data_IF_550938148121
#
_entry.id   IF_550938148121
#
_cell.length_a   1.000
_cell.length_b   1.000
_cell.length_c   1.000
_cell.angle_alpha   90.00
_cell.angle_beta   90.00
_cell.angle_gamma   90.00
#
_symmetry.space_group_name_H-M   'P 1'
#
loop_
_entity.id
_entity.type
_entity.pdbx_description
1 polymer ?
#
# COMPACT_ATOMS: atom_id res chain seq x y z
N UNK A 1 -30.80 -17.59 8.51
CA UNK A 1 -31.04 -17.29 7.85
C UNK A 1 -31.95 -18.08 7.08
N UNK A 2 -31.51 -19.65 6.68
CA UNK A 2 -31.59 -20.94 6.19
C UNK A 2 -32.84 -21.03 6.80
N UNK A 3 -33.07 -21.48 7.98
CA UNK A 3 -34.19 -22.24 8.67
C UNK A 3 -35.33 -21.13 8.61
N UNK A 4 -35.31 -19.65 8.61
CA UNK A 4 -36.28 -19.07 8.67
C UNK A 4 -36.83 -18.59 6.91
N UNK A 5 -36.07 -18.59 5.54
CA UNK A 5 -36.17 -19.08 4.68
C UNK A 5 -37.40 -20.29 4.35
N UNK A 6 -36.68 -21.42 5.51
CA UNK A 6 -37.32 -23.09 5.01
C UNK A 6 -38.71 -22.78 5.49
N UNK A 7 -38.61 -22.06 7.01
CA UNK A 7 -39.99 -21.98 7.40
C UNK A 7 -41.03 -21.18 7.13
N UNK A 8 -40.39 -19.47 6.72
CA UNK A 8 -41.66 -18.65 6.67
C UNK A 8 -41.47 -18.21 4.89
N UNK A 9 -40.62 -18.51 4.32
CA UNK A 9 -41.03 -18.92 2.97
C UNK A 9 -40.20 -17.27 2.17
N UNK A 10 -39.69 -16.05 3.08
CA UNK A 10 -39.16 -14.74 2.48
C UNK A 10 -38.35 -14.58 3.15
N UNK A 11 -37.46 -13.41 2.56
CA UNK A 11 -36.72 -12.74 3.91
C UNK A 11 -36.69 -11.59 3.30
N UNK A 12 -36.64 -10.72 4.72
CA UNK A 12 -36.61 -9.23 4.85
C UNK A 12 -35.89 -8.64 3.54
N UNK A 13 -35.57 -7.16 3.43
CA UNK A 13 -34.52 -6.80 2.77
C UNK A 13 -33.36 -6.76 3.08
N UNK A 14 -33.90 -6.59 4.91
CA UNK A 14 -32.34 -6.31 5.50
C UNK A 14 -32.17 -7.46 5.69
N UNK A 15 -32.30 -9.07 6.11
CA UNK A 15 -32.16 -10.19 6.08
C UNK A 15 -31.24 -10.27 4.28
N UNK A 16 -31.79 -9.93 3.50
CA UNK A 16 -31.11 -10.08 2.26
C UNK A 16 -29.52 -9.39 2.66
N UNK A 17 -29.66 -7.73 2.39
CA UNK A 17 -28.46 -7.34 2.83
C UNK A 17 -27.46 -7.62 3.63
N UNK A 18 -27.89 -8.05 5.20
CA UNK A 18 -26.84 -8.84 5.87
C UNK A 18 -26.54 -10.00 5.72
N UNK A 19 -26.92 -11.20 4.99
CA UNK A 19 -26.66 -12.22 4.06
C UNK A 19 -25.63 -12.16 3.09
N UNK A 20 -25.90 -11.06 2.32
CA UNK A 20 -24.97 -10.70 1.38
C UNK A 20 -24.04 -10.49 1.60
N UNK A 21 -23.73 -9.37 2.34
CA UNK A 21 -22.33 -8.58 3.30
C UNK A 21 -21.64 -9.66 3.95
N UNK A 22 -22.50 -10.27 4.83
CA UNK A 22 -22.11 -11.64 5.43
C UNK A 22 -20.92 -12.62 4.83
N UNK A 23 -21.51 -12.79 3.24
CA UNK A 23 -20.60 -13.77 2.76
C UNK A 23 -19.61 -12.93 1.58
N UNK A 24 -20.00 -12.12 1.59
CA UNK A 24 -19.03 -10.94 0.88
C UNK A 24 -17.46 -10.71 1.78
N UNK A 25 -17.84 -10.67 2.56
CA UNK A 25 -16.84 -10.31 4.00
C UNK A 25 -15.92 -11.47 3.60
N UNK A 26 -16.19 -12.94 3.91
CA UNK A 26 -15.62 -13.88 4.38
C UNK A 26 -15.86 -14.54 2.65
N UNK A 27 -15.39 -14.08 1.72
CA UNK A 27 -15.18 -13.91 0.56
C UNK A 27 -16.16 -15.69 -0.17
N UNK A 28 -17.03 -15.63 0.15
CA UNK A 28 -17.81 -16.90 -0.09
C UNK A 28 -18.90 -16.58 -1.58
N UNK A 29 -18.93 -15.21 -1.67
CA UNK A 29 -19.52 -15.06 -3.23
C UNK A 29 -19.19 -13.48 -3.45
N UNK A 30 -19.96 -13.20 -4.83
CA UNK A 30 -19.09 -11.98 -5.11
C UNK A 30 -20.41 -11.15 -5.55
N UNK A 31 -20.52 -10.18 -5.15
CA UNK A 31 -22.07 -9.52 -5.95
C UNK A 31 -21.91 -8.84 -7.35
N UNK A 32 -22.36 -9.05 -8.03
CA UNK A 32 -22.62 -8.88 -9.03
C UNK A 32 -23.53 -7.43 -9.86
N UNK A 33 -22.64 -6.48 -10.21
CA UNK A 33 -23.58 -5.10 -10.88
C UNK A 33 -23.25 -5.30 -12.05
N UNK A 34 -23.82 -4.10 -12.83
CA UNK A 34 -23.87 -3.83 -13.96
C UNK A 34 -24.22 -2.38 -14.02
N UNK A 35 -23.43 -1.96 -15.24
CA UNK A 35 -23.48 -0.78 -15.49
C UNK A 35 -22.70 -0.15 -16.82
N UNK A 36 -22.45 1.33 -16.58
CA UNK A 36 -21.79 2.02 -18.13
C UNK A 36 -21.13 3.55 -17.54
N UNK A 37 -19.53 2.93 -17.04
CA UNK A 37 -19.04 4.12 -16.26
C UNK A 37 -19.25 5.61 -17.83
N UNK A 38 -18.86 5.12 -18.53
CA UNK A 38 -19.17 5.87 -20.45
C UNK A 38 -19.83 6.55 -19.99
N UNK A 39 -21.28 6.24 -20.12
CA UNK A 39 -22.41 6.82 -20.30
C UNK A 39 -23.01 7.16 -18.50
N UNK A 40 -22.36 7.34 -17.96
CA UNK A 40 -22.55 7.88 -16.65
C UNK A 40 -23.61 7.21 -16.00
N UNK A 41 -24.17 5.44 -16.32
CA UNK A 41 -25.10 5.12 -15.71
C UNK A 41 -24.76 3.97 -14.76
N UNK A 42 -25.51 4.16 -13.38
CA UNK A 42 -25.00 2.82 -12.76
C UNK A 42 -23.93 2.74 -11.54
N UNK A 43 -22.87 3.69 -12.00
CA UNK A 43 -21.31 3.94 -10.89
C UNK A 43 -22.30 4.39 -9.66
N UNK A 44 -23.10 5.12 -9.51
CA UNK A 44 -24.03 5.83 -7.96
C UNK A 44 -24.62 4.41 -7.42
N UNK A 45 -24.89 3.47 -7.77
CA UNK A 45 -25.51 2.42 -7.18
C UNK A 45 -24.05 1.65 -6.91
N UNK A 46 -23.20 1.05 -7.60
CA UNK A 46 -22.39 0.22 -7.30
C UNK A 46 -21.22 1.23 -6.28
N UNK A 47 -21.61 2.41 -5.86
CA UNK A 47 -21.06 3.18 -4.91
C UNK A 47 -21.69 2.80 -3.50
N UNK A 48 -23.19 3.21 -3.98
CA UNK A 48 -24.11 2.44 -2.38
C UNK A 48 -23.74 0.91 -2.61
N UNK A 49 -23.43 0.05 -2.94
CA UNK A 49 -23.00 -1.36 -2.36
C UNK A 49 -21.83 -1.48 -2.38
N UNK A 50 -20.49 -0.51 -2.37
CA UNK A 50 -19.16 0.07 -1.92
C UNK A 50 -19.23 -0.28 -0.02
N UNK A 51 -20.52 0.74 0.08
CA UNK A 51 -20.82 1.12 1.86
C UNK A 51 -21.74 -0.03 2.09
N UNK A 52 -22.46 -1.04 1.62
CA UNK A 52 -23.48 -1.87 1.80
C UNK A 52 -22.31 -3.39 2.37
N UNK A 53 -21.81 -3.54 1.56
CA UNK A 53 -21.41 -4.72 1.36
C UNK A 53 -19.94 -5.23 1.24
N UNK A 54 -19.10 -3.87 1.02
CA UNK A 54 -17.80 -3.85 1.51
C UNK A 54 -16.87 -3.56 3.19
N UNK A 55 -16.10 -4.35 3.50
CA UNK A 55 -15.86 -4.29 5.06
C UNK A 55 -15.54 -2.89 5.11
N UNK A 56 -15.50 -2.36 6.16
CA UNK A 56 -14.70 -1.68 7.11
C UNK A 56 -13.28 -2.37 7.67
N UNK A 57 -12.66 -1.82 8.33
CA UNK A 57 -11.31 -1.91 8.32
C UNK A 57 -11.68 -2.48 9.88
N UNK A 58 -12.72 -2.92 10.49
CA UNK A 58 -12.98 -3.35 11.77
C UNK A 58 -13.84 -5.05 11.33
N UNK A 59 -14.78 -5.07 10.11
CA UNK A 59 -15.05 -6.18 9.72
C UNK A 59 -13.90 -7.31 9.36
N UNK A 60 -13.00 -7.06 9.01
CA UNK A 60 -11.78 -8.17 8.67
C UNK A 60 -10.82 -8.45 9.92
N UNK A 61 -10.19 -9.73 9.92
CA UNK A 61 -9.24 -10.11 10.90
C UNK A 61 -8.23 -9.04 11.20
N UNK A 62 -7.65 -9.00 12.37
CA UNK A 62 -6.67 -8.38 13.13
C UNK A 62 -5.37 -8.57 11.84
N UNK A 63 -4.48 -7.53 11.37
CA UNK A 63 -3.19 -7.80 10.43
C UNK A 63 -2.55 -9.30 11.42
N UNK A 64 -1.81 -10.16 10.49
CA UNK A 64 -0.97 -10.59 11.20
C UNK A 64 0.53 -10.31 11.01
N UNK A 65 1.37 -10.52 11.72
CA UNK A 65 3.25 -9.70 11.19
C UNK A 65 3.92 -10.87 12.51
N UNK A 66 4.86 -10.35 12.47
CA UNK A 66 6.18 -11.41 13.47
C UNK A 66 6.61 -10.27 14.68
N UNK A 67 7.01 -10.18 15.65
CA UNK A 67 7.97 -9.55 16.49
C UNK A 67 9.58 -9.76 15.82
N UNK A 68 10.42 -8.97 16.52
CA UNK A 68 12.05 -8.61 16.20
C UNK A 68 12.38 -10.29 16.36
N UNK A 69 11.68 -11.10 17.19
CA UNK A 69 11.83 -12.34 17.71
C UNK A 69 11.90 -13.74 16.67
N UNK A 70 10.82 -13.48 15.51
CA UNK A 70 10.24 -14.13 14.74
C UNK A 70 8.94 -14.82 15.32
N UNK A 71 8.65 -14.20 16.36
CA UNK A 71 6.97 -14.64 17.18
C UNK A 71 6.17 -14.44 16.48
N UNK A 72 4.96 -14.91 15.94
CA UNK A 72 3.85 -14.42 15.40
C UNK A 72 2.68 -13.76 16.02
N UNK A 73 2.78 -12.48 16.06
CA UNK A 73 1.68 -11.68 16.54
C UNK A 73 0.53 -10.87 15.65
N UNK A 74 -0.20 -10.21 16.40
CA UNK A 74 -1.73 -9.77 15.70
C UNK A 74 -1.70 -8.43 15.90
N UNK A 75 -1.89 -7.08 15.18
CA UNK A 75 -2.74 -5.88 15.31
C UNK A 75 -3.56 -5.79 15.00
N UNK A 76 -4.54 -5.47 16.17
CA UNK A 76 -6.33 -5.28 15.91
C UNK A 76 -6.67 -3.73 15.73
N UNK A 77 -7.72 -3.92 14.78
CA UNK A 77 -7.92 -2.14 14.30
C UNK A 77 -8.70 -1.36 15.21
N UNK A 78 -7.85 -1.14 16.02
CA UNK A 78 -8.55 0.05 17.03
C UNK A 78 -6.79 1.10 17.47
N UNK A 79 -7.78 2.15 17.84
CA UNK A 79 -6.94 3.63 18.14
C UNK A 79 -5.92 3.42 19.34
N UNK A 80 -6.34 2.32 20.04
CA UNK A 80 -5.56 2.01 21.42
C UNK A 80 -4.96 1.13 21.39
N UNK A 81 -4.44 0.10 20.39
CA UNK A 81 -3.48 -0.13 19.64
C UNK A 81 -2.29 -0.09 19.49
N UNK A 82 -1.24 -0.42 19.74
CA UNK A 82 0.04 -0.05 19.71
C UNK A 82 -0.54 0.37 18.00
N UNK A 83 0.85 1.32 17.85
CA UNK A 83 0.67 1.75 16.52
C UNK A 83 1.48 0.79 15.56
N UNK A 84 0.62 0.72 14.26
CA UNK A 84 1.47 -0.28 13.51
C UNK A 84 0.82 0.26 11.75
N UNK A 85 1.69 0.42 10.52
CA UNK A 85 1.57 1.08 9.25
C UNK A 85 2.40 0.06 8.24
N UNK A 86 2.00 0.04 7.26
CA UNK A 86 2.44 -0.38 6.04
C UNK A 86 2.47 0.14 4.86
N UNK A 87 4.09 1.17 4.72
CA UNK A 87 4.39 1.77 3.45
C UNK A 87 4.14 0.89 2.43
N UNK A 88 2.94 1.34 1.54
CA UNK A 88 2.58 0.60 0.64
C UNK A 88 2.62 1.19 -1.19
N UNK A 89 3.62 2.20 -1.29
CA UNK A 89 3.40 3.05 -2.40
C UNK A 89 4.41 4.26 -1.72
N UNK A 90 5.60 4.27 -2.89
CA UNK A 90 6.35 5.41 -2.84
C UNK A 90 6.01 6.58 -3.95
N UNK A 91 6.63 7.93 -3.93
CA UNK A 91 5.85 8.67 -5.19
C UNK A 91 6.79 10.06 -4.76
N UNK A 92 7.40 10.52 -5.61
CA UNK A 92 8.27 11.59 -5.94
C UNK A 92 7.06 12.76 -6.34
N UNK A 93 6.59 13.48 -5.62
CA UNK A 93 5.98 14.85 -5.61
C UNK A 93 6.95 16.05 -5.82
N UNK A 94 6.62 16.95 -7.18
CA UNK A 94 7.69 17.64 -7.50
C UNK A 94 7.40 18.94 -6.54
N UNK A 95 6.17 19.03 -5.51
CA UNK A 95 5.99 20.12 -4.88
C UNK A 95 6.68 19.97 -3.52
N UNK A 96 6.50 18.82 -2.73
CA UNK A 96 6.64 18.37 -1.07
C UNK A 96 7.82 17.46 -1.38
N UNK A 97 8.32 16.81 -2.36
CA UNK A 97 9.27 15.86 -2.12
C UNK A 97 8.60 14.44 -2.41
N UNK A 98 9.56 13.42 -1.63
CA UNK A 98 8.83 11.96 -1.73
C UNK A 98 7.90 12.14 -0.12
N UNK A 99 6.88 11.36 -1.01
CA UNK A 99 6.09 10.91 -0.61
C UNK A 99 5.88 9.97 -0.33
N UNK A 100 5.76 9.07 1.13
CA UNK A 100 5.59 7.14 1.41
C UNK A 100 3.85 7.26 2.20
N UNK A 101 3.15 6.46 1.29
CA UNK A 101 1.94 6.35 1.06
C UNK A 101 1.59 5.12 1.95
N UNK A 102 1.33 5.52 3.42
CA UNK A 102 0.70 4.57 4.54
C UNK A 102 -0.48 3.87 5.02
N UNK A 103 -0.83 2.91 5.21
CA UNK A 103 -1.79 2.00 5.67
C UNK A 103 -1.47 1.96 7.00
N UNK A 104 -2.24 2.61 7.74
CA UNK A 104 -2.72 2.60 9.44
C UNK A 104 -3.33 1.07 9.62
N UNK A 105 -2.77 0.42 10.51
CA UNK A 105 -3.56 -0.72 10.92
C UNK A 105 -4.32 -0.99 12.22
N UNK A 106 -3.19 0.01 12.83
CA UNK A 106 -3.40 -0.14 14.71
C UNK A 106 -2.79 1.21 15.42
N UNK A 107 -3.42 1.50 16.18
CA UNK A 107 -3.15 2.92 16.59
C UNK A 107 -3.34 4.25 16.27
N UNK A 108 -2.69 4.77 16.26
CA UNK A 108 -2.85 6.50 16.26
C UNK A 108 -0.84 6.81 15.68
N UNK A 109 -1.09 7.82 14.44
CA UNK A 109 -0.05 8.46 14.00
C UNK A 109 -0.01 9.54 14.15
N UNK A 110 0.55 10.17 14.69
CA UNK A 110 0.47 12.11 14.31
C UNK A 110 1.94 12.74 13.58
N UNK A 111 1.55 13.51 13.25
CA UNK A 111 2.86 14.75 12.99
C UNK A 111 3.65 15.03 13.92
N UNK A 112 5.16 14.47 13.91
CA UNK A 112 5.93 15.07 14.91
C UNK A 112 6.67 13.68 15.54
N UNK A 113 5.62 12.74 15.27
CA UNK A 113 6.23 11.49 16.02
C UNK A 113 6.75 10.33 15.71
N UNK A 114 7.89 9.94 16.47
CA UNK A 114 9.12 9.03 15.97
C UNK A 114 8.80 7.31 16.36
N UNK A 115 8.64 6.92 14.76
CA UNK A 115 8.38 5.35 14.67
C UNK A 115 9.70 4.82 14.63
N UNK A 116 9.18 3.47 14.43
CA UNK A 116 10.96 2.28 14.06
C UNK A 116 10.13 1.81 12.86
N UNK A 117 11.28 1.78 11.67
CA UNK A 117 11.07 1.05 10.76
C UNK A 117 11.50 -0.89 11.18
N UNK A 118 10.65 -1.40 11.17
CA UNK A 118 10.86 -2.35 11.95
C UNK A 118 12.33 -3.40 11.46
N UNK A 119 11.66 -3.47 9.83
CA UNK A 119 12.47 -4.32 8.86
C UNK A 119 13.91 -3.96 8.70
N UNK A 120 13.96 -2.33 8.93
CA UNK A 120 15.49 -1.91 8.96
C UNK A 120 16.28 -1.72 9.86
N UNK A 121 15.20 -2.03 11.45
CA UNK A 121 15.62 -1.58 12.46
C UNK A 121 16.17 -0.27 12.74
N UNK A 122 15.34 1.21 12.15
CA UNK A 122 15.98 2.56 11.69
C UNK A 122 14.40 3.07 12.33
N UNK A 123 15.18 4.07 13.27
CA UNK A 123 14.18 5.10 13.64
C UNK A 123 13.92 6.60 12.59
N UNK A 124 12.60 6.80 12.39
CA UNK A 124 11.79 7.21 11.12
C UNK A 124 11.15 8.27 12.18
N UNK A 125 11.42 9.83 11.93
CA UNK A 125 10.67 10.89 12.72
C UNK A 125 9.54 11.34 11.66
N UNK A 126 8.03 11.32 11.88
CA UNK A 126 7.35 11.59 11.25
C UNK A 126 7.36 12.98 10.81
N UNK A 127 7.57 14.21 9.88
CA UNK A 127 7.56 15.22 9.38
C UNK A 127 6.12 15.62 9.39
N UNK A 128 5.78 15.52 8.26
CA UNK A 128 4.12 16.58 7.29
C UNK A 128 3.36 15.07 7.43
N UNK A 129 1.84 14.93 7.83
CA UNK A 129 0.95 13.93 6.96
C UNK A 129 -0.19 15.03 6.30
N UNK A 130 -0.27 14.04 5.44
CA UNK A 130 -1.09 14.90 4.12
C UNK A 130 -2.20 13.53 3.48
N UNK A 131 -3.26 14.04 3.57
CA UNK A 131 -4.50 13.54 2.77
C UNK A 131 -4.41 13.95 1.15
N UNK A 132 -4.42 12.77 0.50
CA UNK A 132 -4.58 13.25 -1.06
C UNK A 132 -6.36 12.91 -1.51
N UNK A 133 -6.54 13.82 -1.21
CA UNK A 133 -8.17 14.44 -2.29
C UNK A 133 -8.15 14.25 -3.49
N UNK A 134 -9.11 14.65 -4.20
CA UNK A 134 -9.34 14.30 -5.96
C UNK A 134 -8.57 15.32 -6.62
N UNK A 135 -8.64 16.77 -6.11
CA UNK A 135 -8.44 17.67 -6.50
C UNK A 135 -7.61 18.37 -5.70
N UNK A 136 -7.01 18.20 -4.55
CA UNK A 136 -6.71 18.85 -3.26
C UNK A 136 -5.62 18.03 -2.22
N UNK A 137 -4.81 18.91 -1.72
CA UNK A 137 -3.72 18.36 -0.73
C UNK A 137 -4.29 18.66 0.68
N UNK A 138 -4.71 18.21 1.79
CA UNK A 138 -5.04 18.18 2.99
C UNK A 138 -3.99 18.17 3.75
N UNK A 139 -3.09 18.84 4.51
CA UNK A 139 -2.25 18.77 5.92
C UNK A 139 -3.42 18.01 6.96
N UNK A 140 -2.75 17.11 7.02
CA UNK A 140 -4.05 16.20 9.02
C UNK A 140 -2.72 16.45 9.88
N UNK A 141 -3.11 15.97 11.05
CA UNK A 141 -1.87 16.11 12.13
C UNK A 141 -1.94 14.61 12.89
N UNK A 142 -2.69 14.27 12.45
CA UNK A 142 -2.88 12.60 13.07
C UNK A 142 -3.51 11.76 11.90
N UNK A 143 -3.39 10.56 11.79
CA UNK A 143 -3.69 9.37 11.21
C UNK A 143 -4.30 8.28 12.30
N UNK A 144 -5.59 7.41 11.75
CA UNK A 144 -5.96 6.45 13.05
C UNK A 144 -6.04 5.42 12.23
N UNK A 145 -6.42 4.40 13.02
CA UNK A 145 -6.45 2.72 12.65
C UNK A 145 -7.43 2.49 11.80
N UNK A 146 -6.98 2.13 10.70
CA UNK A 146 -8.03 1.99 9.50
C UNK A 146 -7.82 3.13 8.20
N UNK A 147 -6.54 3.94 8.43
CA UNK A 147 -6.96 5.11 7.28
C UNK A 147 -5.76 5.04 6.60
N UNK A 148 -5.75 5.54 5.78
CA UNK A 148 -4.64 5.92 4.34
C UNK A 148 -4.24 7.55 4.61
N UNK A 149 -2.92 7.35 4.49
CA UNK A 149 -2.11 9.14 4.25
C UNK A 149 -0.68 8.82 3.87
N UNK A 150 -0.17 9.96 3.30
CA UNK A 150 1.11 9.99 2.91
C UNK A 150 1.78 10.94 3.92
N UNK A 151 3.13 10.68 4.48
CA UNK A 151 4.08 11.09 5.12
C UNK A 151 5.41 11.69 3.84
N UNK A 152 5.24 12.91 4.46
CA UNK A 152 6.32 13.60 3.56
C UNK A 152 7.90 13.34 4.24
N UNK A 153 8.95 12.90 3.18
CA UNK A 153 10.52 13.13 3.37
C UNK A 153 11.32 12.01 4.24
N UNK A 154 10.22 10.85 4.24
CA UNK A 154 10.74 9.71 4.72
C UNK A 154 11.97 8.95 3.52
N UNK A 155 12.85 9.28 3.95
CA UNK A 155 14.26 8.83 3.40
C UNK A 155 14.58 7.29 2.79
N UNK A 156 14.49 6.81 4.02
CA UNK A 156 15.08 5.40 4.64
C UNK A 156 14.00 4.33 4.43
N UNK A 157 12.93 4.93 4.22
CA UNK A 157 11.75 4.13 3.82
C UNK A 157 11.21 3.69 2.52
N UNK A 158 10.86 1.98 2.33
CA UNK A 158 10.97 1.35 0.97
C UNK A 158 9.34 0.83 0.76
N UNK A 159 8.93 0.74 -0.21
CA UNK A 159 7.77 0.15 -0.31
C UNK A 159 7.56 -1.33 0.01
N UNK A 160 6.70 -1.79 1.21
CA UNK A 160 6.75 -3.34 1.53
C UNK A 160 7.42 -3.01 3.14
N UNK A 161 7.79 -1.70 3.54
CA UNK A 161 8.57 -1.61 4.94
C UNK A 161 7.51 -1.11 5.83
N UNK A 162 7.64 -1.61 7.11
CA UNK A 162 6.37 -1.93 8.22
C UNK A 162 7.34 -0.60 9.31
N UNK A 163 6.24 -0.09 9.34
CA UNK A 163 6.01 1.63 10.74
C UNK A 163 5.27 1.10 11.93
N UNK A 164 6.34 0.96 12.90
CA UNK A 164 5.67 0.59 13.89
C UNK A 164 5.81 1.24 15.36
N UNK A 165 5.43 1.35 16.23
CA UNK A 165 5.58 1.92 17.65
C UNK A 165 6.96 1.51 17.94
N UNK A 166 7.83 2.15 18.74
CA UNK A 166 9.05 1.74 19.48
C UNK A 166 9.49 1.27 20.69
N UNK A 167 8.36 0.78 21.27
CA UNK A 167 7.84 0.05 22.55
C UNK A 167 7.27 -1.60 22.13
N UNK A 168 6.19 -1.56 20.87
CA UNK A 168 5.53 -2.44 20.39
C UNK A 168 5.95 -2.80 18.97
N UNK A 169 7.62 -3.14 18.68
CA UNK A 169 7.81 -3.47 17.28
C UNK A 169 7.10 -4.66 16.82
N UNK A 170 6.72 -4.51 15.38
CA UNK A 170 5.98 -5.82 14.55
C UNK A 170 6.64 -5.17 13.18
N UNK A 171 6.74 -6.52 12.35
CA UNK A 171 7.37 -7.08 11.08
C UNK A 171 5.32 -7.30 10.48
N UNK A 172 5.23 -6.70 9.29
CA UNK A 172 3.83 -6.80 9.13
C UNK A 172 4.01 -7.90 7.80
N UNK A 173 3.85 -8.74 7.11
CA UNK A 173 3.86 -9.59 6.27
C UNK A 173 4.22 -8.86 5.01
N UNK A 174 5.41 -9.44 4.88
CA UNK A 174 6.18 -8.64 3.79
C UNK A 174 5.90 -9.13 2.26
N UNK A 175 5.39 -7.69 1.49
CA UNK A 175 5.11 -8.75 0.32
C UNK A 175 6.02 -9.50 -0.55
N UNK A 176 5.79 -10.12 -0.96
CA UNK A 176 6.35 -10.74 -2.25
C UNK A 176 6.79 -10.55 -3.59
N UNK A 177 7.60 -9.97 -3.64
CA UNK A 177 7.33 -9.38 -5.45
C UNK A 177 8.43 -10.37 -5.84
N UNK A 178 7.57 -10.51 -7.46
CA UNK A 178 7.82 -11.65 -8.09
C UNK A 178 9.94 -10.83 -8.82
N UNK A 179 10.27 -12.55 -8.92
CA UNK A 179 10.98 -12.20 -10.28
C UNK A 179 11.46 -11.84 -11.44
N UNK A 180 12.38 -10.60 -11.55
CA UNK A 180 12.44 -9.88 -13.19
C UNK A 180 12.80 -11.13 -14.16
N UNK A 181 11.67 -10.62 -15.18
CA UNK A 181 11.83 -11.96 -16.19
C UNK A 181 12.72 -11.39 -17.65
N UNK A 182 12.92 -9.98 -17.46
CA UNK A 182 13.42 -9.36 -18.50
C UNK A 182 15.10 -8.66 -18.20
N UNK A 183 15.69 -8.39 -19.02
CA UNK A 183 17.01 -7.48 -18.76
C UNK A 183 17.77 -6.82 -19.67
N UNK A 184 17.49 -5.77 -19.49
CA UNK A 184 18.44 -5.35 -20.50
C UNK A 184 19.53 -4.10 -20.21
N UNK A 185 20.77 -4.06 -20.99
CA UNK A 185 21.69 -3.13 -20.89
C UNK A 185 21.33 -2.14 -21.18
N UNK A 186 21.74 -0.63 -20.37
CA UNK A 186 21.47 0.75 -20.12
C UNK A 186 22.80 1.54 -20.40
N UNK A 187 22.90 2.17 -21.26
CA UNK A 187 24.77 3.00 -21.17
C UNK A 187 23.99 4.29 -21.44
N UNK A 188 24.91 5.32 -20.56
CA UNK A 188 24.72 6.68 -20.97
C UNK A 188 25.38 7.17 -21.83
N UNK A 189 24.77 8.27 -22.65
CA UNK A 189 24.97 8.77 -23.73
C UNK A 189 26.28 9.83 -23.66
N UNK A 190 26.69 10.32 -22.58
CA UNK A 190 27.67 11.17 -22.31
C UNK A 190 28.04 10.47 -20.31
N UNK A 191 29.41 11.33 -20.29
CA UNK A 191 30.28 10.90 -18.84
C UNK A 191 28.89 11.53 -17.60
N UNK A 192 28.94 12.99 -17.91
CA UNK A 192 27.98 13.72 -17.33
C UNK A 192 26.82 12.93 -17.27
N UNK A 193 26.02 12.21 -18.06
CA UNK A 193 24.66 11.28 -17.77
C UNK A 193 24.86 9.94 -17.00
N UNK A 194 26.25 9.87 -16.65
CA UNK A 194 26.03 7.99 -15.62
C UNK A 194 25.70 8.30 -14.53
N UNK A 195 26.14 9.67 -13.79
CA UNK A 195 25.87 10.13 -12.34
C UNK A 195 24.31 10.03 -11.97
N UNK A 196 23.97 11.21 -13.39
CA UNK A 196 22.71 11.12 -12.96
C UNK A 196 21.40 10.09 -13.65
N UNK A 197 22.18 9.24 -14.04
CA UNK A 197 20.66 7.84 -14.74
C UNK A 197 21.51 6.61 -13.28
N UNK A 198 22.73 6.81 -13.13
CA UNK A 198 22.86 6.07 -11.38
C UNK A 198 21.47 6.76 -10.10
N UNK A 199 21.81 7.91 -10.47
CA UNK A 199 20.62 8.63 -9.77
C UNK A 199 19.04 8.20 -9.53
N UNK A 200 18.78 8.41 -11.12
CA UNK A 200 17.34 8.05 -11.10
C UNK A 200 17.23 6.77 -11.18
N UNK A 201 18.05 5.81 -11.61
CA UNK A 201 17.46 4.32 -11.34
C UNK A 201 17.42 3.89 -9.93
N UNK A 202 18.12 4.62 -8.81
CA UNK A 202 18.22 4.63 -7.75
C UNK A 202 16.57 5.22 -7.06
N UNK A 203 16.10 5.90 -7.48
CA UNK A 203 14.53 6.50 -7.39
C UNK A 203 13.78 5.59 -7.42
N UNK A 204 14.07 5.16 -9.21
CA UNK A 204 13.08 4.22 -10.10
C UNK A 204 12.94 2.87 -8.86
N UNK A 205 14.17 2.37 -8.71
CA UNK A 205 14.41 0.87 -7.48
C UNK A 205 13.62 1.16 -6.15
N UNK A 206 13.06 2.37 -5.62
CA UNK A 206 12.90 2.77 -4.72
C UNK A 206 10.82 2.81 -4.62
N UNK A 207 10.75 3.13 -5.73
CA UNK A 207 9.19 3.42 -6.18
C UNK A 207 8.67 1.82 -6.38
N UNK A 208 10.03 1.09 -7.23
CA UNK A 208 8.95 -0.15 -7.79
C UNK A 208 10.16 -1.31 -6.90
N UNK A 209 9.81 -2.19 -5.88
CA UNK A 209 10.61 -3.32 -5.73
C UNK A 209 11.01 -4.23 -6.62
N UNK A 210 10.32 -4.51 -7.82
CA UNK A 210 10.36 -5.28 -8.64
C UNK A 210 11.48 -4.75 -9.99
N UNK A 211 11.63 -3.97 -9.56
CA UNK A 211 12.89 -3.05 -10.33
C UNK A 211 13.99 -3.35 -10.13
N UNK A 212 14.91 -4.13 -10.45
CA UNK A 212 16.60 -4.48 -10.26
C UNK A 212 17.47 -3.57 -10.76
N UNK A 213 18.29 -2.95 -10.59
CA UNK A 213 19.62 -2.74 -11.06
C UNK A 213 20.90 -3.10 -10.77
N UNK A 214 22.08 -3.63 -11.32
CA UNK A 214 23.00 -4.34 -11.20
C UNK A 214 23.93 -3.63 -12.58
N UNK A 215 25.65 -3.96 -11.76
CA UNK A 215 26.44 -3.89 -13.06
C UNK A 215 27.12 -4.71 -13.31
N UNK A 216 27.37 -4.92 -14.27
CA UNK A 216 27.97 -6.28 -14.74
C UNK A 216 29.34 -6.09 -14.88
N UNK A 217 29.43 -6.79 -14.05
CA UNK A 217 31.68 -6.68 -13.28
C UNK A 217 32.38 -7.43 -14.70
N UNK A 218 31.83 -7.95 -15.65
CA UNK A 218 32.71 -8.57 -17.04
C UNK A 218 32.56 -7.45 -18.33
N UNK A 219 31.22 -6.67 -18.52
CA UNK A 219 31.32 -5.90 -19.25
C UNK A 219 31.98 -4.31 -18.27
N UNK A 220 31.35 -4.27 -17.77
CA UNK A 220 31.40 -2.99 -17.05
C UNK A 220 29.61 -1.84 -17.08
N UNK A 221 28.68 -3.01 -17.59
CA UNK A 221 27.57 -2.48 -18.33
C UNK A 221 26.52 -2.51 -17.07
N UNK A 222 25.65 -1.32 -17.25
CA UNK A 222 23.92 -1.26 -16.32
C UNK A 222 23.65 -2.33 -16.71
N UNK A 223 22.78 -2.91 -16.17
CA UNK A 223 21.51 -3.90 -16.50
C UNK A 223 20.96 -3.25 -15.50
N UNK A 224 19.89 -3.05 -16.18
CA UNK A 224 18.24 -3.16 -15.70
C UNK A 224 17.24 -4.24 -15.99
N UNK A 225 16.79 -4.57 -14.86
CA UNK A 225 15.97 -5.90 -14.66
C UNK A 225 14.48 -5.80 -14.60
N UNK A 226 13.81 -6.02 -15.13
CA UNK A 226 11.63 -5.87 -14.86
C UNK A 226 10.92 -6.96 -14.67
N UNK A 227 9.90 -6.65 -14.91
CA UNK A 227 8.09 -7.56 -15.17
C UNK A 227 7.98 -7.86 -16.51
N UNK A 228 8.82 -7.15 -17.53
CA UNK A 228 8.40 -6.89 -19.06
C UNK A 228 9.11 -5.93 -19.58
N UNK A 229 8.61 -6.07 -21.56
CA UNK A 229 9.29 -5.03 -22.17
C UNK A 229 8.33 -4.01 -21.82
N UNK A 230 7.11 -3.84 -22.11
CA UNK A 230 6.54 -2.64 -22.03
C UNK A 230 7.12 -1.66 -19.95
N UNK A 231 7.42 -2.67 -19.00
CA UNK A 231 7.63 -2.31 -17.88
C UNK A 231 8.97 -1.19 -18.49
N UNK A 232 10.24 -2.10 -18.52
CA UNK A 232 11.20 -1.37 -19.02
C UNK A 232 11.36 -0.37 -19.77
N UNK A 233 10.58 -0.17 -20.71
CA UNK A 233 10.36 1.12 -21.87
C UNK A 233 9.71 2.42 -21.25
N UNK A 234 8.62 2.01 -19.94
CA UNK A 234 8.50 3.23 -19.48
C UNK A 234 9.31 3.40 -18.02
N UNK A 235 10.03 2.32 -17.44
CA UNK A 235 11.69 3.13 -16.76
C UNK A 235 12.26 3.84 -17.53
N UNK A 236 12.63 3.26 -18.70
CA UNK A 236 13.41 4.25 -19.60
C UNK A 236 13.24 5.29 -19.64
N UNK A 237 11.94 5.89 -20.48
CA UNK A 237 10.87 6.53 -20.99
C UNK A 237 11.11 8.21 -19.56
N UNK A 238 10.75 7.21 -18.52
CA UNK A 238 11.05 8.02 -17.19
C UNK A 238 12.31 8.93 -16.42
N UNK A 239 13.40 8.36 -17.33
CA UNK A 239 14.57 8.90 -16.96
C UNK A 239 15.45 9.91 -17.45
#
# INVERSE_FOLDING_TARGET
MMNKYLEEGELSEDDIIAGIRARTIACEIQPMFCGSAFKNKGVQRMLDAVVQFLPAPTDIPPVAGFDLDDKPCTREASDDAPFSALAFKIMTDPYVGQLTFLRVYSGVLNSGDTVLNSVKNQKERIGRLLQMHANERKEIKFVEAGDIAAAVGLKSVTTGDTLAALDAPIILERMEFPEPVISQAVEPKTKADQEKMALALNRLAQEDPSFRVRTDEESGQTIISGMGELHLEILVDRM
#
